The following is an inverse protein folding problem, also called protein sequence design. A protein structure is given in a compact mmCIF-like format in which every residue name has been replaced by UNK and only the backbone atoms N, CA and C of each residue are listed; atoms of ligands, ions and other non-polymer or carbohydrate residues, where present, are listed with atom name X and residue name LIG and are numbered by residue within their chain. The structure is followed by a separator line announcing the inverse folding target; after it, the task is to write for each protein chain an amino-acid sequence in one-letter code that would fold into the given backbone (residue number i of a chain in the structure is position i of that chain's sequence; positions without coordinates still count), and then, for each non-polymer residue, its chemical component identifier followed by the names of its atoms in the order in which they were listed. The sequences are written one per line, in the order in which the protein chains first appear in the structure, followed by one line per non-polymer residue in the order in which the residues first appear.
data_IF_552645327019
#
_entry.id   IF_552645327019
#
_cell.length_a   1.000
_cell.length_b   1.000
_cell.length_c   1.000
_cell.angle_alpha   90.00
_cell.angle_beta   90.00
_cell.angle_gamma   90.00
#
_symmetry.space_group_name_H-M   'P 1'
#
loop_
_entity.id
_entity.type
_entity.pdbx_description
1 polymer ?
#
# COMPACT_ATOMS: atom_id res chain seq x y z
N UNK A 1 -19.27 19.85 -12.53
CA UNK A 1 -19.73 18.61 -11.81
C UNK A 1 -19.35 17.36 -12.28
N UNK A 2 -19.95 17.26 -13.62
CA UNK A 2 -18.89 15.84 -14.37
C UNK A 2 -17.61 15.89 -14.29
N UNK A 3 -16.76 15.91 -14.72
CA UNK A 3 -15.62 16.25 -14.57
C UNK A 3 -14.21 16.15 -13.03
N UNK A 4 -15.35 16.48 -12.48
CA UNK A 4 -14.84 16.33 -10.57
C UNK A 4 -15.35 14.85 -10.08
N UNK A 5 -16.45 14.20 -10.64
CA UNK A 5 -16.92 13.03 -10.31
C UNK A 5 -16.38 12.06 -10.91
N UNK A 6 -15.95 12.34 -12.10
CA UNK A 6 -15.11 11.33 -13.06
C UNK A 6 -13.68 11.27 -12.44
N UNK A 7 -13.19 12.67 -11.75
CA UNK A 7 -11.52 12.30 -11.40
C UNK A 7 -11.79 11.52 -9.66
N UNK A 8 -12.95 11.95 -9.29
CA UNK A 8 -13.48 11.17 -8.17
C UNK A 8 -13.13 9.32 -7.95
N UNK A 9 -14.11 9.22 -9.04
CA UNK A 9 -14.33 7.75 -9.55
C UNK A 9 -13.32 7.33 -10.22
N UNK A 10 -12.30 7.90 -10.95
CA UNK A 10 -10.90 7.61 -11.09
C UNK A 10 -10.04 7.11 -9.74
N UNK A 11 -10.12 7.92 -8.95
CA UNK A 11 -9.06 7.59 -7.24
C UNK A 11 -10.03 6.13 -6.77
N UNK A 12 -11.18 6.54 -6.63
CA UNK A 12 -11.90 5.29 -6.25
C UNK A 12 -11.47 3.84 -6.70
N UNK A 13 -11.47 3.60 -7.94
CA UNK A 13 -11.54 2.44 -8.84
C UNK A 13 -10.01 2.14 -8.50
N UNK A 14 -8.94 2.69 -8.57
CA UNK A 14 -7.73 2.35 -8.56
C UNK A 14 -7.02 2.41 -6.52
N UNK A 15 -7.93 2.62 -5.99
CA UNK A 15 -8.13 2.07 -4.33
C UNK A 15 -7.84 0.51 -4.07
N UNK A 16 -8.96 -0.15 -4.64
CA UNK A 16 -8.66 -1.44 -4.41
C UNK A 16 -7.52 -2.40 -4.79
N UNK A 17 -6.73 -1.86 -6.19
CA UNK A 17 -5.73 -2.61 -6.30
C UNK A 17 -4.70 -1.99 -5.76
N UNK A 18 -4.13 -0.93 -4.93
CA UNK A 18 -3.63 -0.28 -4.09
C UNK A 18 -3.74 -1.04 -2.94
N UNK A 19 -4.66 -1.33 -2.29
CA UNK A 19 -5.25 -2.42 -1.03
C UNK A 19 -4.89 -3.76 -1.30
N UNK A 20 -4.82 -4.54 -2.40
CA UNK A 20 -4.39 -5.29 -2.86
C UNK A 20 -3.17 -5.55 -2.64
N UNK A 21 -2.66 -5.06 -3.34
CA UNK A 21 -0.78 -4.92 -3.91
C UNK A 21 -0.62 -4.88 -2.28
N UNK A 22 -0.65 -4.14 -1.39
CA UNK A 22 -0.76 -3.71 0.07
C UNK A 22 -0.42 -5.42 0.46
N UNK A 23 -1.43 -5.69 0.80
CA UNK A 23 -1.97 -7.17 1.36
C UNK A 23 -0.66 -8.28 1.11
N UNK A 24 -0.83 -8.29 -0.60
CA UNK A 24 0.29 -9.13 -1.37
C UNK A 24 1.77 -8.98 -0.69
N UNK A 25 1.79 -7.67 -0.81
CA UNK A 25 3.26 -7.39 -0.17
C UNK A 25 3.87 -7.54 1.47
N UNK A 26 2.95 -7.78 2.07
CA UNK A 26 2.81 -7.47 3.36
C UNK A 26 2.95 -9.09 3.84
N UNK A 27 2.23 -9.90 3.11
CA UNK A 27 2.42 -11.28 2.91
C UNK A 27 3.67 -11.92 2.79
N UNK A 28 4.30 -11.22 1.66
CA UNK A 28 5.50 -11.30 0.89
C UNK A 28 6.92 -10.95 1.81
N UNK A 29 6.94 -10.13 2.36
CA UNK A 29 7.64 -9.81 3.39
C UNK A 29 7.46 -10.54 4.86
N UNK A 30 8.00 -11.92 4.81
CA UNK A 30 8.22 -12.48 5.86
C UNK A 30 8.96 -12.07 6.89
N UNK A 31 9.44 -10.87 7.20
CA UNK A 31 10.12 -10.27 8.39
C UNK A 31 9.63 -10.40 9.59
N UNK A 32 10.67 -11.26 10.64
CA UNK A 32 9.76 -10.98 12.18
C UNK A 32 10.68 -10.17 12.48
N UNK A 33 9.89 -9.24 13.74
CA UNK A 33 9.94 -8.07 14.08
C UNK A 33 9.79 -6.89 13.51
N UNK A 34 9.65 -6.03 14.01
CA UNK A 34 9.49 -4.42 13.79
C UNK A 34 8.35 -4.28 11.82
N UNK A 35 7.21 -3.92 12.37
CA UNK A 35 6.24 -3.34 11.58
C UNK A 35 6.35 -2.20 11.24
N UNK A 36 7.39 -1.46 11.41
CA UNK A 36 8.40 -0.16 10.79
C UNK A 36 9.36 -0.34 9.27
N UNK A 37 9.77 -1.40 9.66
CA UNK A 37 10.60 -1.96 8.53
C UNK A 37 9.76 -2.53 7.96
N UNK A 38 9.02 -3.38 7.78
CA UNK A 38 7.84 -3.97 6.81
C UNK A 38 7.03 -2.71 6.14
N UNK A 39 6.73 -1.64 7.01
CA UNK A 39 6.29 -0.71 6.15
C UNK A 39 6.99 -0.02 5.21
N UNK A 40 8.28 0.14 5.65
CA UNK A 40 8.58 1.29 4.49
C UNK A 40 9.00 0.45 3.53
N UNK A 41 9.37 -1.04 3.76
CA UNK A 41 9.98 -1.77 2.53
C UNK A 41 8.12 -2.36 1.45
N UNK A 42 7.05 -1.90 2.14
CA UNK A 42 6.05 -2.17 1.04
C UNK A 42 6.15 -1.03 0.19
N UNK A 43 5.81 0.28 1.10
CA UNK A 43 5.74 1.54 0.18
C UNK A 43 6.87 1.92 -0.59
N UNK A 44 8.25 1.41 -0.51
CA UNK A 44 9.41 1.58 -1.35
C UNK A 44 8.82 0.62 -2.24
N UNK A 45 8.42 -0.72 -2.26
CA UNK A 45 7.98 -1.29 -3.57
C UNK A 45 6.60 -0.82 -4.11
N UNK A 46 5.84 -0.07 -3.20
CA UNK A 46 4.76 0.24 -4.11
C UNK A 46 5.33 1.74 -4.86
N UNK A 47 6.04 2.24 -4.31
CA UNK A 47 6.29 3.25 -5.57
C UNK A 47 7.61 2.61 -6.24
N UNK A 48 8.14 1.54 -6.47
CA UNK A 48 8.20 1.24 -8.31
C UNK A 48 7.54 0.76 -8.75
N UNK A 49 6.59 -0.30 -8.08
CA UNK A 49 5.24 -0.32 -8.90
C UNK A 49 4.53 0.45 -9.65
N UNK A 50 4.31 1.61 -8.84
CA UNK A 50 3.76 3.07 -9.67
C UNK A 50 4.59 3.59 -10.63
N UNK A 51 6.20 3.71 -10.39
CA UNK A 51 6.65 4.41 -11.38
C UNK A 51 6.97 3.59 -13.08
N UNK A 52 6.75 2.20 -12.78
CA UNK A 52 6.63 1.12 -13.67
C UNK A 52 5.07 1.37 -14.97
N UNK A 53 4.38 1.43 -13.98
CA UNK A 53 2.66 1.22 -14.39
C UNK A 53 2.68 2.24 -15.41
N UNK A 54 3.11 3.82 -14.64
CA UNK A 54 3.18 4.92 -15.26
C UNK A 54 3.77 5.37 -15.96
N UNK A 55 4.98 4.91 -16.09
CA UNK A 55 6.06 4.39 -17.16
C UNK A 55 5.25 4.40 -18.92
N UNK A 56 4.17 2.95 -18.29
CA UNK A 56 3.53 2.39 -19.41
C UNK A 56 2.07 3.18 -19.44
N UNK A 57 1.67 3.49 -18.99
CA UNK A 57 -0.18 3.59 -19.20
C UNK A 57 -0.48 5.14 -18.57
N UNK A 58 0.44 5.88 -18.45
CA UNK A 58 0.40 7.55 -18.01
C UNK A 58 -0.63 7.46 -16.96
N UNK A 59 -0.88 7.15 -15.72
CA UNK A 59 -1.79 7.03 -14.75
C UNK A 59 -2.04 8.45 -14.62
N UNK A 60 -3.55 8.40 -14.41
CA UNK A 60 -4.04 9.74 -14.24
C UNK A 60 -4.07 10.26 -12.88
N UNK A 61 -3.60 9.19 -12.07
CA UNK A 61 -3.99 8.81 -10.24
C UNK A 61 -2.14 9.37 -10.07
N UNK A 62 -2.29 10.33 -8.78
CA UNK A 62 -0.69 10.92 -8.52
C UNK A 62 -0.65 9.71 -7.53
N UNK A 63 0.86 9.94 -7.54
CA UNK A 63 1.89 9.17 -6.75
C UNK A 63 1.68 8.98 -5.27
N UNK A 64 1.04 10.16 -5.22
CA UNK A 64 1.16 10.43 -3.64
C UNK A 64 -0.11 10.57 -3.22
N UNK A 65 -0.64 10.18 -3.74
CA UNK A 65 -2.40 9.21 -3.53
C UNK A 65 -2.05 7.96 -3.45
N UNK A 66 -1.88 7.25 -4.27
CA UNK A 66 -1.38 5.89 -4.70
C UNK A 66 -0.48 5.54 -2.91
N UNK A 67 0.58 6.27 -2.45
CA UNK A 67 1.17 5.95 -1.62
C UNK A 67 0.65 6.30 0.32
N UNK A 68 -0.53 7.42 -0.05
CA UNK A 68 -1.09 7.69 1.08
C UNK A 68 -2.32 6.15 1.20
N UNK A 69 -2.54 6.12 0.37
CA UNK A 69 -3.95 4.75 0.42
C UNK A 69 -2.96 3.08 0.67
N UNK A 70 -1.80 3.05 0.10
CA UNK A 70 -0.70 2.22 0.40
C UNK A 70 -0.55 2.31 2.17
N UNK A 71 -0.11 3.55 2.25
CA UNK A 71 0.67 3.78 3.60
C UNK A 71 -0.87 3.56 5.19
N UNK A 72 -1.75 4.10 4.43
CA UNK A 72 -3.08 3.38 5.77
C UNK A 72 -3.73 2.06 5.76
N UNK A 73 -3.43 1.67 4.49
CA UNK A 73 -3.33 -0.34 4.63
C UNK A 73 -2.57 -0.96 4.96
N UNK A 74 -1.12 -0.82 4.92
CA UNK A 74 -0.18 -1.27 5.53
C UNK A 74 -0.42 -0.89 7.23
N UNK A 75 -0.71 0.16 7.46
CA UNK A 75 -0.74 0.40 9.08
C UNK A 75 -2.07 -0.09 9.37
N UNK A 76 -2.79 -0.92 8.95
CA UNK A 76 -3.75 -1.16 8.90
C UNK A 76 -3.70 -2.90 9.71
N UNK A 77 -3.02 -3.29 8.37
CA UNK A 77 -2.57 -5.03 8.20
C UNK A 77 -1.96 -5.16 8.70
N UNK A 78 -0.28 -4.29 9.64
CA UNK A 78 0.45 -4.52 10.39
C UNK A 78 0.16 -4.60 11.47
N UNK A 79 -0.90 -3.27 12.12
CA UNK A 79 -1.72 -3.17 13.60
C UNK A 79 -2.40 -4.62 13.79
N UNK A 80 -3.53 -5.06 13.19
CA UNK A 80 -4.34 -6.48 12.70
C UNK A 80 -3.37 -7.50 12.98
N UNK A 81 -2.51 -7.54 11.95
CA UNK A 81 -1.26 -9.27 12.18
C UNK A 81 -0.40 -8.90 13.89
N UNK A 82 0.11 -7.69 14.26
CA UNK A 82 0.55 -7.89 15.61
C UNK A 82 -0.66 -8.07 16.86
N UNK A 83 -2.08 -7.46 16.15
CA UNK A 83 -2.83 -8.04 17.52
C UNK A 83 -3.32 -9.67 17.65
N UNK A 84 -3.58 -10.16 16.15
CA UNK A 84 -3.69 -11.54 15.99
C UNK A 84 -2.39 -12.49 16.12
N UNK A 85 -1.32 -11.44 17.26
CA UNK A 85 0.46 -12.62 17.28
C UNK A 85 0.95 -12.50 16.11
N UNK A 86 0.24 -12.83 14.90
CA UNK A 86 1.30 -13.33 13.73
C UNK A 86 2.87 -12.82 13.56
N UNK A 87 2.56 -11.12 13.84
CA UNK A 87 3.99 -10.82 13.75
C UNK A 87 4.18 -10.47 15.35
N UNK A 88 4.93 -11.83 15.66
CA UNK A 88 5.94 -11.81 17.28
C UNK A 88 6.74 -10.79 17.29
N UNK A 89 6.94 -9.87 17.74
CA UNK A 89 8.14 -9.20 18.01
C UNK A 89 9.42 -10.18 18.46
N UNK A 90 10.89 -9.93 18.19
CA UNK A 90 11.63 -10.51 18.55
C UNK A 90 12.07 -10.03 19.48
N UNK A 91 12.00 -11.02 20.87
CA UNK A 91 12.17 -11.40 22.20
C UNK A 91 13.85 -10.17 22.18
N UNK A 92 14.00 -9.15 22.40
CA UNK A 92 15.26 -9.23 22.57
C UNK A 92 16.28 -9.30 23.85
#
# INVERSE_FOLDING_TARGET
MLTSVRKALEYLAITPAVVQLVFTLVALFETEGNGAEKKQAVLDTVRVVYAEVNGVFALKVSESFVLRVAGSTVDIVVSFHNLVGTFKKKEA
#
